data_IF_342119338902
#
_entry.id   IF_342119338902
#
_cell.length_a   1.000
_cell.length_b   1.000
_cell.length_c   1.000
_cell.angle_alpha   90.00
_cell.angle_beta   90.00
_cell.angle_gamma   90.00
#
_symmetry.space_group_name_H-M   'P 1'
#
loop_
_entity.id
_entity.type
_entity.pdbx_description
1 polymer ?
#
# COMPACT_ATOMS: atom_id res chain seq x y z
N UNK A 1 -19.07 -11.14 -18.76
CA UNK A 1 -19.41 -12.57 -18.50
C UNK A 1 -18.18 -13.09 -18.55
N UNK A 2 -17.22 -13.33 -19.26
CA UNK A 2 -16.36 -14.47 -19.45
C UNK A 2 -14.74 -13.61 -18.80
N UNK A 3 -14.62 -12.66 -18.37
CA UNK A 3 -14.26 -12.06 -17.19
C UNK A 3 -13.91 -12.55 -15.96
N UNK A 4 -15.47 -12.84 -15.94
CA UNK A 4 -15.59 -13.08 -14.34
C UNK A 4 -15.32 -14.96 -14.52
N UNK A 5 -15.39 -15.40 -15.23
CA UNK A 5 -15.42 -17.27 -15.29
C UNK A 5 -13.39 -17.12 -15.72
N UNK A 6 -12.70 -16.18 -16.11
CA UNK A 6 -11.59 -16.63 -15.85
C UNK A 6 -10.63 -16.12 -14.41
N UNK A 7 -11.65 -15.91 -13.24
CA UNK A 7 -10.71 -16.14 -12.35
C UNK A 7 -10.69 -17.48 -11.66
N UNK A 8 -9.27 -17.23 -11.24
CA UNK A 8 -8.46 -18.37 -10.77
C UNK A 8 -8.60 -17.97 -9.37
N UNK A 9 -7.96 -19.59 -8.88
CA UNK A 9 -8.10 -19.35 -7.17
C UNK A 9 -6.72 -18.45 -6.31
N UNK A 10 -5.80 -18.33 -7.47
CA UNK A 10 -4.76 -17.29 -7.40
C UNK A 10 -5.45 -15.55 -7.06
N UNK A 11 -6.34 -15.16 -8.14
CA UNK A 11 -7.17 -14.25 -8.34
C UNK A 11 -7.86 -13.97 -6.94
N UNK A 12 -8.21 -14.86 -6.95
CA UNK A 12 -9.84 -14.68 -5.43
C UNK A 12 -9.01 -14.96 -4.01
N UNK A 13 -7.67 -15.48 -4.22
CA UNK A 13 -6.65 -15.12 -2.58
C UNK A 13 -6.44 -14.01 -2.50
N UNK A 14 -5.94 -13.21 -3.93
CA UNK A 14 -5.18 -12.17 -3.76
C UNK A 14 -6.52 -11.45 -3.95
N UNK A 15 -7.38 -11.23 -3.93
CA UNK A 15 -8.72 -10.38 -4.00
C UNK A 15 -9.03 -10.20 -2.46
N UNK A 16 -8.99 -11.37 -1.81
CA UNK A 16 -9.21 -11.24 -0.56
C UNK A 16 -8.45 -10.71 0.32
N UNK A 17 -7.19 -10.74 -0.19
CA UNK A 17 -6.01 -9.99 0.69
C UNK A 17 -6.13 -8.72 0.73
N UNK A 18 -6.37 -8.15 -0.44
CA UNK A 18 -7.00 -6.93 -0.90
C UNK A 18 -7.83 -6.72 -0.13
N UNK A 19 -8.89 -7.05 0.32
CA UNK A 19 -9.95 -6.97 0.37
C UNK A 19 -9.92 -6.42 2.18
N UNK A 20 -9.37 -7.71 2.91
CA UNK A 20 -8.72 -7.60 4.05
C UNK A 20 -7.84 -6.46 4.56
N UNK A 21 -7.13 -6.21 3.59
CA UNK A 21 -6.43 -4.63 3.51
C UNK A 21 -6.95 -3.66 3.83
N UNK A 22 -7.62 -3.60 2.87
CA UNK A 22 -8.74 -2.36 3.21
C UNK A 22 -9.19 -2.09 3.92
N UNK A 23 -10.24 -3.14 4.44
CA UNK A 23 -11.42 -3.21 5.60
C UNK A 23 -10.62 -3.23 6.56
N UNK A 24 -9.23 -3.57 7.32
CA UNK A 24 -8.21 -3.24 8.20
C UNK A 24 -7.83 -1.98 8.47
N UNK A 25 -7.01 -1.26 7.07
CA UNK A 25 -7.10 -0.01 6.92
C UNK A 25 -7.88 0.93 7.48
N UNK A 26 -9.26 0.90 7.26
CA UNK A 26 -10.53 1.56 7.73
C UNK A 26 -10.43 1.47 9.04
N UNK A 27 -10.34 0.60 9.50
CA UNK A 27 -10.63 0.29 11.11
C UNK A 27 -9.58 0.83 11.61
N UNK A 28 -8.37 0.45 11.13
CA UNK A 28 -7.17 1.33 11.75
C UNK A 28 -7.15 3.04 11.73
N UNK A 29 -8.19 3.78 10.79
CA UNK A 29 -8.42 5.07 10.67
C UNK A 29 -9.12 5.42 11.66
N UNK A 30 -10.09 4.68 11.81
CA UNK A 30 -11.47 4.55 13.07
C UNK A 30 -10.85 4.54 14.53
N UNK A 31 -9.98 3.74 14.93
CA UNK A 31 -9.63 3.41 15.97
C UNK A 31 -7.91 3.52 16.51
N UNK A 32 -7.31 4.20 15.77
CA UNK A 32 -6.07 5.16 16.06
C UNK A 32 -5.83 6.46 15.17
N UNK A 33 -4.86 6.63 15.30
CA UNK A 33 -4.05 7.86 14.74
C UNK A 33 -3.72 7.69 13.26
N UNK A 34 -4.57 8.77 12.37
CA UNK A 34 -3.96 8.75 10.99
C UNK A 34 -1.97 8.19 10.91
N UNK A 35 -1.56 9.16 11.78
CA UNK A 35 0.12 9.06 12.16
C UNK A 35 0.44 8.00 12.76
N UNK A 36 -0.35 7.03 13.37
CA UNK A 36 -0.22 5.82 13.76
C UNK A 36 -0.27 4.62 12.73
N UNK A 37 -1.26 5.01 12.33
CA UNK A 37 -1.77 3.92 10.98
C UNK A 37 -0.31 3.89 9.77
N UNK A 38 -0.58 5.33 9.29
CA UNK A 38 0.64 4.97 8.50
C UNK A 38 2.48 4.82 9.04
N UNK A 39 2.68 5.21 10.24
CA UNK A 39 3.71 4.55 10.83
C UNK A 39 3.76 3.00 10.62
N UNK A 40 2.66 2.65 11.06
CA UNK A 40 2.62 1.19 10.97
C UNK A 40 2.62 0.37 9.38
N UNK A 41 1.94 0.78 8.71
CA UNK A 41 1.58 0.55 6.92
C UNK A 41 3.30 0.85 6.72
N UNK A 42 4.57 1.64 6.82
CA UNK A 42 5.93 1.23 7.21
C UNK A 42 6.65 -0.26 6.94
N UNK A 43 5.99 -1.06 7.94
CA UNK A 43 6.38 -2.10 8.01
C UNK A 43 5.97 -3.58 6.82
N UNK A 44 5.10 -2.62 5.99
CA UNK A 44 4.71 -3.25 4.72
C UNK A 44 6.26 -3.88 3.87
N UNK A 45 6.89 -2.97 3.21
CA UNK A 45 7.95 -3.28 2.78
C UNK A 45 9.15 -4.28 3.24
N UNK A 46 8.89 -4.91 4.91
CA UNK A 46 9.83 -5.89 5.68
C UNK A 46 8.90 -6.68 4.73
N UNK A 47 7.83 -6.93 5.49
CA UNK A 47 6.89 -8.04 5.34
C UNK A 47 7.09 -8.58 3.81
N UNK A 48 6.66 -7.46 2.76
CA UNK A 48 6.43 -8.16 1.22
C UNK A 48 7.58 -8.75 0.91
N UNK A 49 9.38 -7.52 1.93
CA UNK A 49 10.36 -8.84 1.42
C UNK A 49 10.81 -9.95 2.50
N UNK A 50 9.63 -10.45 3.28
CA UNK A 50 10.30 -11.36 4.04
C UNK A 50 9.58 -12.30 3.38
N UNK A 51 8.23 -12.15 2.43
CA UNK A 51 7.09 -13.09 2.11
C UNK A 51 7.81 -13.82 1.03
N UNK A 52 8.06 -12.14 0.06
CA UNK A 52 9.09 -12.73 -1.25
C UNK A 52 9.78 -13.44 -0.84
N UNK A 53 10.83 -13.22 -0.44
CA UNK A 53 12.40 -14.26 0.04
C UNK A 53 11.63 -15.88 0.32
N UNK A 54 10.79 -16.06 1.44
CA UNK A 54 10.18 -17.22 1.38
C UNK A 54 9.42 -18.24 0.72
N UNK A 55 8.41 -17.00 -0.14
CA UNK A 55 7.63 -17.91 -1.13
C UNK A 55 7.97 -17.99 -2.51
N UNK A 56 9.24 -16.88 -2.61
CA UNK A 56 9.12 -17.12 -3.99
C UNK A 56 10.49 -17.36 -4.31
N UNK A 57 11.57 -16.92 -3.32
CA UNK A 57 13.34 -17.00 -3.34
C UNK A 57 13.43 -15.76 -3.69
N UNK A 58 13.25 -14.93 -3.66
CA UNK A 58 13.76 -13.62 -3.98
C UNK A 58 14.54 -12.93 -3.37
N UNK A 59 15.19 -12.80 -2.97
CA UNK A 59 16.57 -12.49 -1.62
C UNK A 59 16.43 -11.20 -1.98
N UNK A 60 16.23 -10.23 -0.88
CA UNK A 60 15.98 -8.55 -1.10
C UNK A 60 17.76 -8.49 -0.88
N UNK A 61 18.21 -7.39 -1.95
CA UNK A 61 19.87 -6.39 -1.95
C UNK A 61 19.53 -5.99 -0.79
N UNK A 62 20.98 -6.30 0.12
CA UNK A 62 21.00 -5.28 1.69
C UNK A 62 21.13 -4.24 1.01
N UNK A 63 20.86 -3.21 0.34
CA UNK A 63 20.14 -1.96 0.04
C UNK A 63 19.42 -1.97 0.10
N UNK A 64 18.13 -2.57 -0.68
CA UNK A 64 16.78 -2.49 -0.19
C UNK A 64 16.38 -2.90 1.42
N UNK A 65 17.47 -3.30 2.43
CA UNK A 65 16.94 -3.33 3.43
C UNK A 65 17.37 -1.63 4.15
N UNK A 66 18.55 -1.41 3.68
CA UNK A 66 19.01 0.08 4.49
C UNK A 66 18.18 0.88 3.41
N UNK A 67 17.70 1.25 2.28
CA UNK A 67 16.39 2.22 2.54
C UNK A 67 15.52 1.88 2.60
N UNK A 68 14.55 0.62 2.90
CA UNK A 68 13.14 0.82 4.11
C UNK A 68 13.82 0.94 5.31
N UNK A 69 14.99 0.98 5.90
CA UNK A 69 15.27 1.51 6.90
C UNK A 69 15.09 3.25 7.78
N UNK A 70 15.82 3.14 5.90
CA UNK A 70 15.87 4.92 6.10
C UNK A 70 14.38 5.58 6.35
N UNK A 71 13.96 4.86 4.89
CA UNK A 71 12.27 5.65 4.37
C UNK A 71 11.52 5.51 5.90
N UNK A 72 11.41 4.23 6.72
CA UNK A 72 10.70 4.12 7.84
C UNK A 72 11.66 4.83 8.67
N UNK A 73 13.05 5.33 8.49
CA UNK A 73 12.71 6.77 10.04
C UNK A 73 12.10 7.67 9.65
N UNK A 74 12.20 7.83 8.33
CA UNK A 74 11.56 9.53 7.43
C UNK A 74 10.44 9.50 7.71
N UNK A 75 9.56 8.68 7.81
CA UNK A 75 7.74 8.45 8.10
C UNK A 75 7.72 8.42 9.83
N UNK A 76 8.90 8.04 10.63
CA UNK A 76 8.68 8.24 11.92
C UNK A 76 8.76 9.85 12.08
N UNK A 77 9.82 10.77 11.76
CA UNK A 77 10.18 11.71 11.74
C UNK A 77 9.29 12.97 11.88
N UNK A 78 7.95 12.30 10.11
CA UNK A 78 7.13 13.02 10.12
C UNK A 78 5.97 13.71 11.36
N UNK A 79 5.51 11.93 11.46
CA UNK A 79 4.77 11.66 12.21
C UNK A 79 4.69 11.66 13.96
N UNK A 80 5.64 11.78 14.02
CA UNK A 80 6.34 11.70 15.35
C UNK A 80 5.46 12.33 16.56
N UNK A 81 4.25 13.45 16.64
CA UNK A 81 3.84 13.95 17.28
C UNK A 81 2.48 13.66 17.26
N UNK A 82 2.00 12.87 16.39
CA UNK A 82 0.54 11.91 16.16
C UNK A 82 0.31 10.61 16.30
N UNK A 83 1.29 10.30 17.07
CA UNK A 83 1.28 8.62 17.10
C UNK A 83 0.79 8.50 18.43
N UNK A 84 -0.49 7.28 18.51
CA UNK A 84 -1.11 7.08 19.50
C UNK A 84 -0.89 5.46 19.89
N UNK A 85 0.02 5.35 20.56
CA UNK A 85 0.45 3.86 21.04
C UNK A 85 -0.49 3.06 22.22
N UNK A 86 -1.38 3.91 22.87
CA UNK A 86 -2.34 3.63 23.47
C UNK A 86 -3.87 2.50 23.17
N UNK A 87 -3.71 2.61 21.33
CA UNK A 87 -4.90 2.85 20.79
C UNK A 87 -4.54 1.15 20.26
N UNK A 88 -4.39 0.20 21.24
CA UNK A 88 -4.16 -1.23 20.83
C UNK A 88 -4.86 -1.73 19.26
N UNK A 89 -6.39 -1.76 19.74
CA UNK A 89 -6.84 -2.62 18.43
C UNK A 89 -6.77 -1.38 17.37
N UNK A 90 -6.77 -0.05 16.94
CA UNK A 90 -6.18 0.41 15.58
C UNK A 90 -4.98 0.22 15.30
N UNK A 91 -4.07 -0.03 16.03
CA UNK A 91 -2.64 -0.33 15.77
C UNK A 91 -2.36 -1.68 15.27
N UNK A 92 -3.16 -2.96 16.07
CA UNK A 92 -3.29 -4.22 15.41
C UNK A 92 -4.25 -3.78 13.98
N UNK A 93 -4.97 -3.27 14.10
CA UNK A 93 -5.28 -3.74 12.27
C UNK A 93 -4.72 -2.88 11.46
N UNK A 94 -3.98 -1.55 11.74
CA UNK A 94 -2.94 -1.27 10.87
C UNK A 94 -1.86 -2.29 10.20
N UNK A 95 -1.26 -3.09 11.56
CA UNK A 95 -0.65 -4.32 11.64
C UNK A 95 -1.47 -5.56 10.30
N UNK A 96 -2.07 -5.25 10.62
CA UNK A 96 -3.04 -6.39 9.65
C UNK A 96 -3.31 -5.95 8.29
N UNK A 97 -3.59 -4.64 7.94
CA UNK A 97 -3.04 -4.15 7.17
C UNK A 97 -2.29 -4.00 5.95
N UNK A 98 -1.19 -4.11 6.66
CA UNK A 98 0.50 -4.25 6.34
C UNK A 98 0.61 -5.04 5.79
N UNK A 99 0.07 -6.27 6.50
CA UNK A 99 0.32 -8.33 5.83
C UNK A 99 -0.13 -8.38 4.91
N UNK A 100 -2.02 -7.84 5.05
CA UNK A 100 -2.53 -8.18 4.04
C UNK A 100 -2.30 -7.65 2.81
N UNK A 101 -1.87 -6.61 2.74
CA UNK A 101 -1.17 -6.14 1.53
C UNK A 101 0.00 -6.13 0.91
N UNK A 102 0.65 -6.85 2.00
CA UNK A 102 2.14 -7.70 1.95
C UNK A 102 1.61 -8.80 0.86
N UNK A 103 1.43 -9.62 1.47
CA UNK A 103 0.47 -10.82 0.36
C UNK A 103 0.06 -10.76 -0.53
N UNK A 104 -1.07 -9.28 -0.55
CA UNK A 104 -0.90 -9.34 -2.17
C UNK A 104 -0.21 -9.00 -3.25
N UNK A 105 0.69 -8.20 -2.34
CA UNK A 105 1.81 -7.77 -3.61
C UNK A 105 2.82 -8.92 -3.74
N UNK A 106 2.88 -9.73 -3.17
CA UNK A 106 3.65 -11.24 -3.42
C UNK A 106 2.64 -12.01 -4.15
N UNK A 107 1.63 -12.39 -4.08
CA UNK A 107 0.95 -12.92 -4.37
C UNK A 107 0.83 -12.86 -6.15
N UNK A 108 0.82 -11.00 -6.13
CA UNK A 108 0.56 -10.57 -7.63
C UNK A 108 1.99 -10.76 -8.59
N UNK A 109 3.13 -11.02 -7.34
CA UNK A 109 4.47 -11.24 -8.01
C UNK A 109 4.36 -12.58 -8.51
N UNK A 110 3.81 -13.78 -7.88
CA UNK A 110 4.38 -14.79 -7.97
C UNK A 110 3.51 -15.55 -8.74
N UNK A 111 2.09 -15.09 -9.40
CA UNK A 111 1.46 -15.96 -9.98
C UNK A 111 1.77 -15.29 -11.57
N UNK A 112 2.86 -14.78 -11.63
CA UNK A 112 3.57 -15.13 -13.26
C UNK A 112 2.70 -14.60 -14.50
N UNK A 113 1.16 -13.78 -14.06
CA UNK A 113 0.05 -13.16 -15.05
C UNK A 113 1.07 -11.69 -15.06
N UNK A 114 0.44 -11.81 -16.52
CA UNK A 114 0.56 -9.88 -17.01
C UNK A 114 -1.01 -9.68 -16.68
N UNK A 115 -1.48 -9.99 -16.19
CA UNK A 115 -2.75 -9.71 -16.39
C UNK A 115 -3.21 -10.38 -14.80
N UNK A 116 -3.38 -9.18 -13.44
CA UNK A 116 -3.28 -9.47 -12.30
C UNK A 116 -4.30 -8.66 -12.06
N UNK A 117 -5.76 -8.08 -12.71
CA UNK A 117 -6.55 -6.96 -12.69
C UNK A 117 -7.61 -7.86 -12.20
N UNK A 118 -8.12 -8.93 -12.77
CA UNK A 118 -8.93 -10.07 -11.92
C UNK A 118 -8.67 -10.38 -10.49
N UNK A 119 -7.66 -10.39 -9.72
CA UNK A 119 -7.61 -10.22 -7.97
C UNK A 119 -7.66 -8.74 -7.89
N UNK A 120 -7.80 -7.73 -8.20
CA UNK A 120 -7.95 -6.76 -8.01
C UNK A 120 -9.42 -6.16 -7.78
N UNK A 121 -10.12 -6.71 -9.59
CA UNK A 121 -11.80 -6.76 -9.09
C UNK A 121 -12.07 -7.45 -8.22
N UNK A 122 -11.70 -8.78 -8.02
CA UNK A 122 -12.42 -9.70 -7.06
C UNK A 122 -11.97 -9.18 -5.32
N UNK A 123 -10.94 -8.43 -4.82
CA UNK A 123 -10.78 -7.40 -3.88
C UNK A 123 -11.45 -6.10 -3.67
N UNK A 124 -11.94 -5.81 -5.02
CA UNK A 124 -12.74 -4.26 -5.00
C UNK A 124 -14.07 -4.56 -4.56
N UNK A 125 -15.01 -6.04 -5.26
CA UNK A 125 -15.83 -6.75 -5.05
C UNK A 125 -16.07 -7.05 -3.60
N UNK A 126 -15.22 -7.88 -3.10
CA UNK A 126 -15.15 -8.06 -1.40
C UNK A 126 -15.05 -6.89 -0.68
N UNK A 127 -14.04 -6.08 -0.75
CA UNK A 127 -13.98 -5.02 -0.24
C UNK A 127 -15.86 -4.63 0.20
N UNK A 128 -16.19 -4.09 -0.97
CA UNK A 128 -17.38 -3.54 -1.34
C UNK A 128 -18.19 -4.38 -0.69
N UNK A 129 -18.84 -5.38 -0.52
CA UNK A 129 -19.40 -6.70 0.08
C UNK A 129 -19.24 -6.52 1.97
N UNK A 130 -17.57 -6.55 1.99
CA UNK A 130 -17.74 -6.48 3.85
C UNK A 130 -17.87 -5.52 3.85
N UNK A 131 -17.81 -3.81 3.43
CA UNK A 131 -17.88 -2.62 4.17
C UNK A 131 -19.31 -2.62 4.03
N UNK A 132 -20.34 -2.89 2.88
CA UNK A 132 -21.59 -2.96 2.98
C UNK A 132 -22.56 -3.39 4.42
N UNK A 133 -22.38 -4.39 4.68
CA UNK A 133 -22.35 -5.92 5.61
C UNK A 133 -21.67 -4.92 7.08
N UNK A 134 -20.54 -4.37 7.12
CA UNK A 134 -20.09 -3.76 8.23
C UNK A 134 -21.18 -2.34 8.64
N UNK A 135 -21.72 -1.85 7.41
CA UNK A 135 -22.45 -0.69 7.55
C UNK A 135 -23.66 -0.95 8.21
N UNK A 136 -23.99 -1.94 7.87
CA UNK A 136 -25.69 -2.65 8.26
C UNK A 136 -25.56 -3.05 9.27
N UNK A 137 -24.60 -3.43 10.22
CA UNK A 137 -24.45 -4.14 11.23
C UNK A 137 -23.80 -3.00 12.47
N UNK A 138 -23.09 -2.20 11.89
CA UNK A 138 -22.34 -1.34 12.95
C UNK A 138 -22.41 -0.12 12.90
N UNK A 139 -23.17 0.43 11.44
CA UNK A 139 -23.57 1.84 11.03
C UNK A 139 -24.83 2.34 11.44
N UNK A 140 -24.84 4.14 11.34
CA UNK A 140 -26.39 4.57 11.06
C UNK A 140 -26.69 4.05 10.08
N UNK A 141 -26.98 2.97 9.16
CA UNK A 141 -27.39 2.72 7.92
C UNK A 141 -27.05 3.78 6.66
N UNK A 142 -27.12 3.06 5.43
CA UNK A 142 -26.63 3.45 4.15
C UNK A 142 -27.24 5.22 3.78
N UNK A 143 -27.99 5.92 4.44
CA UNK A 143 -28.29 6.99 4.23
C UNK A 143 -27.41 8.08 3.93
N UNK A 144 -27.04 8.28 2.59
CA UNK A 144 -25.99 9.34 2.54
C UNK A 144 -26.64 9.90 1.26
N UNK A 145 -25.93 11.60 1.74
CA UNK A 145 -26.39 12.72 0.52
C UNK A 145 -26.17 12.09 -0.66
N UNK A 146 -26.63 12.68 -1.96
CA UNK A 146 -26.59 12.05 -3.23
C UNK A 146 -25.18 12.90 -3.45
N UNK A 147 -24.50 13.84 -3.03
CA UNK A 147 -23.50 14.59 -3.78
C UNK A 147 -22.32 13.77 -2.62
N UNK A 148 -22.58 13.83 -1.43
CA UNK A 148 -21.45 12.32 -0.62
C UNK A 148 -21.31 11.41 -0.98
N UNK A 149 -22.08 10.82 -1.96
CA UNK A 149 -22.37 9.79 -2.64
C UNK A 149 -21.89 9.63 -4.03
N UNK A 150 -21.77 10.30 -4.78
CA UNK A 150 -21.40 10.61 -6.14
C UNK A 150 -19.61 10.89 -6.00
N UNK A 151 -19.15 11.69 -4.66
CA UNK A 151 -18.07 12.24 -4.63
C UNK A 151 -16.99 10.90 -3.90
N UNK A 152 -18.08 10.19 -2.91
CA UNK A 152 -17.54 8.60 -2.78
C UNK A 152 -17.43 7.79 -3.82
N UNK A 153 -18.33 7.71 -4.96
CA UNK A 153 -18.05 6.92 -6.14
C UNK A 153 -16.81 7.38 -6.69
N UNK A 154 -16.47 8.51 -6.87
CA UNK A 154 -15.15 8.85 -7.89
C UNK A 154 -13.85 8.77 -7.65
N UNK A 155 -14.08 9.36 -5.75
CA UNK A 155 -13.03 8.82 -5.33
C UNK A 155 -12.47 7.36 -5.24
N UNK A 156 -13.09 6.70 -4.86
CA UNK A 156 -13.47 5.12 -4.96
C UNK A 156 -12.90 4.49 -6.06
N UNK A 157 -13.67 4.83 -7.52
CA UNK A 157 -13.19 4.44 -8.41
C UNK A 157 -11.79 4.88 -9.25
N UNK A 158 -11.99 6.20 -9.22
CA UNK A 158 -10.71 7.30 -9.95
C UNK A 158 -9.16 7.15 -8.89
N UNK A 159 -9.25 7.22 -7.97
CA UNK A 159 -8.06 7.78 -6.49
C UNK A 159 -7.51 6.43 -6.03
N UNK A 160 -8.19 5.74 -5.72
CA UNK A 160 -8.25 4.40 -5.16
C UNK A 160 -8.10 2.83 -6.39
N UNK A 161 -9.34 3.20 -7.35
CA UNK A 161 -9.53 1.58 -8.12
C UNK A 161 -8.19 1.57 -8.50
N UNK A 162 -8.04 2.96 -9.84
CA UNK A 162 -7.19 2.80 -10.63
C UNK A 162 -5.56 2.83 -10.06
N UNK A 163 -5.50 3.63 -9.16
CA UNK A 163 -4.08 3.59 -8.12
C UNK A 163 -3.71 2.30 -8.05
N UNK A 164 -4.64 1.26 -7.11
CA UNK A 164 -4.66 0.01 -6.74
C UNK A 164 -4.42 -0.93 -8.14
N UNK A 165 -5.04 -0.59 -9.61
CA UNK A 165 -5.24 -1.67 -10.79
C UNK A 165 -2.94 -1.37 -10.93
N UNK A 166 -2.86 -0.11 -11.09
CA UNK A 166 -1.64 0.40 -11.11
C UNK A 166 -0.37 -0.13 -10.28
N UNK A 167 -0.74 -0.20 -9.13
CA UNK A 167 0.10 -1.21 -7.77
C UNK A 167 0.28 -2.16 -8.19
N UNK A 168 -0.85 -3.38 -8.63
CA UNK A 168 -1.10 -4.34 -8.65
C UNK A 168 -0.43 -4.84 -10.09
N UNK A 169 -0.22 -4.35 -11.05
CA UNK A 169 0.23 -4.75 -12.40
C UNK A 169 1.68 -4.39 -11.84
N UNK A 170 1.91 -3.41 -11.95
CA UNK A 170 3.36 -3.52 -11.59
C UNK A 170 4.05 -4.50 -10.41
N UNK A 171 3.50 -4.64 -9.65
CA UNK A 171 3.89 -6.10 -8.65
C UNK A 171 4.08 -7.22 -9.61
N UNK A 172 3.65 -7.73 -10.44
CA UNK A 172 4.09 -8.64 -11.56
C UNK A 172 4.97 -8.72 -12.17
N UNK A 173 5.60 -7.29 -12.30
CA UNK A 173 6.68 -6.80 -13.15
C UNK A 173 8.62 -6.91 -11.87
N UNK A 174 8.17 -6.13 -10.41
CA UNK A 174 9.08 -5.79 -9.99
C UNK A 174 9.18 -6.40 -8.75
N UNK A 175 10.05 -6.86 -7.91
CA UNK A 175 9.66 -7.58 -6.64
C UNK A 175 9.01 -7.07 -5.63
N UNK A 176 8.11 -7.77 -5.00
CA UNK A 176 7.39 -6.74 -4.06
C UNK A 176 7.43 -6.00 -3.02
N UNK A 177 8.65 -6.00 -2.31
CA UNK A 177 9.16 -5.50 -1.40
C UNK A 177 10.08 -3.65 -2.24
N UNK A 178 10.40 -3.81 -3.33
CA UNK A 178 9.98 -2.37 -4.09
C UNK A 178 8.79 -1.98 -4.46
N UNK A 179 8.03 -2.65 -4.65
CA UNK A 179 7.02 -2.15 -4.88
C UNK A 179 6.03 -1.30 -3.53
N UNK A 180 6.47 -2.13 -2.28
CA UNK A 180 5.96 -1.69 -1.22
C UNK A 180 6.72 -0.47 -0.86
N UNK A 181 8.25 -0.56 -0.60
CA UNK A 181 8.65 0.89 -1.06
C UNK A 181 8.42 2.24 -1.67
N UNK A 182 8.24 1.99 -3.21
CA UNK A 182 7.33 2.55 -3.71
C UNK A 182 5.83 3.69 -3.60
N UNK A 183 5.59 2.50 -2.79
CA UNK A 183 4.29 2.85 -1.87
C UNK A 183 4.45 4.12 -1.08
N UNK A 184 5.43 4.11 -0.20
CA UNK A 184 5.85 5.18 0.73
C UNK A 184 5.36 6.64 0.08
N UNK A 185 5.62 6.75 -1.28
CA UNK A 185 6.01 8.35 -1.36
C UNK A 185 4.14 8.50 -0.87
N UNK A 186 3.60 7.80 -0.78
CA UNK A 186 1.90 8.11 -0.62
C UNK A 186 1.93 8.93 0.33
N UNK A 187 2.55 8.34 1.51
CA UNK A 187 3.02 8.97 3.44
C UNK A 187 3.78 10.52 2.72
N UNK A 188 4.55 11.12 1.90
CA UNK A 188 4.96 12.39 1.36
C UNK A 188 3.67 13.32 0.78
N UNK A 189 3.37 12.53 0.33
CA UNK A 189 2.14 13.28 -0.83
C UNK A 189 0.94 13.51 -0.09
N UNK A 190 0.77 12.97 0.95
CA UNK A 190 -0.71 12.79 2.02
C UNK A 190 -0.26 14.63 2.36
N UNK A 191 0.67 14.74 2.76
CA UNK A 191 0.82 16.17 3.40
C UNK A 191 1.01 17.34 2.72
N UNK A 192 1.08 17.01 1.28
CA UNK A 192 1.87 17.85 0.56
C UNK A 192 0.43 18.45 -0.32
N UNK A 193 -0.62 17.52 -0.13
CA UNK A 193 -1.84 18.02 -1.28
C UNK A 193 -2.31 19.11 -0.42
N UNK A 194 -2.81 18.94 1.11
CA UNK A 194 -3.50 19.78 2.18
C UNK A 194 -2.83 21.07 2.06
N UNK A 195 -1.36 21.68 2.11
CA UNK A 195 -0.74 22.37 1.46
C UNK A 195 -0.91 22.92 0.88
N UNK A 196 -0.70 22.78 -0.63
CA UNK A 196 -0.98 23.52 -1.98
C UNK A 196 -1.98 23.63 -2.12
N UNK A 197 -3.41 22.92 -1.39
CA UNK A 197 -4.92 23.18 -2.07
C UNK A 197 -5.35 23.51 -1.12
N UNK A 198 -5.35 23.78 0.45
CA UNK A 198 -5.87 24.36 1.29
C UNK A 198 -5.17 25.38 2.14
N UNK A 199 -3.88 25.49 1.83
CA UNK A 199 -2.71 26.10 2.38
C UNK A 199 -2.35 26.03 3.85
N UNK A 200 -2.63 25.05 3.86
CA UNK A 200 -2.38 24.45 5.05
C UNK A 200 -0.41 24.47 5.42
N UNK A 201 -0.12 25.03 6.24
CA UNK A 201 1.69 24.86 6.84
C UNK A 201 1.87 23.59 7.17
N UNK A 202 3.07 22.85 6.38
CA UNK A 202 3.84 21.85 6.81
C UNK A 202 4.81 22.44 8.37
N UNK A 203 4.61 21.13 8.80
CA UNK A 203 5.58 21.25 10.29
C UNK A 203 6.85 21.27 9.54
N UNK A 204 8.02 21.09 10.46
CA UNK A 204 9.62 21.18 10.40
C UNK A 204 9.38 19.75 10.15
N UNK A 205 9.19 19.05 11.00
CA UNK A 205 8.92 17.26 10.98
C UNK A 205 8.72 16.79 9.57
N UNK A 206 7.58 17.19 9.29
CA UNK A 206 6.94 16.86 7.91
C UNK A 206 7.98 16.71 6.72
N UNK A 207 8.56 17.98 6.88
CA UNK A 207 9.62 18.25 5.51
C UNK A 207 10.68 17.82 5.80
N UNK A 208 11.54 17.90 7.27
CA UNK A 208 12.52 16.83 6.74
C UNK A 208 11.95 15.60 6.73
N UNK A 209 11.19 14.84 7.49
CA UNK A 209 11.15 13.55 7.73
C UNK A 209 10.20 13.17 6.07
N UNK A 210 9.92 13.66 5.15
CA UNK A 210 9.81 13.94 3.92
C UNK A 210 10.82 13.79 2.72
N UNK A 211 11.73 14.93 3.42
CA UNK A 211 12.76 14.69 2.48
C UNK A 211 13.87 13.00 2.76
N UNK A 212 13.79 12.64 3.98
CA UNK A 212 14.63 11.48 4.11
C UNK A 212 14.12 10.31 3.59
N UNK A 213 12.05 10.18 3.30
CA UNK A 213 11.01 9.25 2.39
C UNK A 213 11.85 9.17 0.69
N UNK A 214 11.67 10.57 0.44
CA UNK A 214 11.67 10.88 -1.03
C UNK A 214 13.72 10.76 -1.76
N UNK A 215 14.22 10.74 -0.11
CA UNK A 215 15.63 10.76 -0.99
C UNK A 215 16.05 9.17 -0.93
N UNK A 216 15.34 8.38 0.37
CA UNK A 216 15.75 6.79 0.24
C UNK A 216 15.11 6.31 -1.24
N UNK A 217 13.90 6.82 -1.32
CA UNK A 217 13.23 6.15 -2.98
C UNK A 217 13.91 6.42 -4.05
N UNK A 218 14.28 7.88 -4.45
CA UNK A 218 15.61 8.17 -5.04
C UNK A 218 16.87 7.54 -5.17
N UNK A 219 17.34 6.85 -4.02
CA UNK A 219 18.60 6.17 -3.81
C UNK A 219 18.26 4.79 -4.16
N UNK A 220 17.26 4.37 -3.67
CA UNK A 220 16.61 3.02 -4.30
C UNK A 220 16.67 3.06 -5.46
N UNK A 221 15.77 3.75 -6.18
CA UNK A 221 15.79 3.96 -7.81
C UNK A 221 17.11 3.83 -8.75
N UNK A 222 17.69 4.58 -8.23
CA UNK A 222 19.19 4.62 -9.01
C UNK A 222 19.81 3.74 -8.62
N UNK A 223 20.08 3.22 -7.93
CA UNK A 223 20.54 1.39 -7.60
C UNK A 223 20.50 0.72 -8.40
N UNK A 224 18.86 0.39 -8.28
CA UNK A 224 17.84 -0.47 -8.77
C UNK A 224 18.49 -0.60 -10.27
N UNK A 225 18.18 0.67 -10.68
CA UNK A 225 18.25 0.90 -12.54
C UNK A 225 20.26 0.47 -12.76
N UNK A 226 21.04 1.14 -11.61
CA UNK A 226 22.58 0.77 -12.20
C UNK A 226 22.80 -0.84 -12.21
N UNK A 227 21.98 -1.92 -11.22
CA UNK A 227 22.39 -3.71 -10.83
C UNK A 227 21.53 -3.63 -12.63
N UNK A 228 20.52 -2.91 -12.89
CA UNK A 228 19.72 -3.58 -14.12
C UNK A 228 20.44 -3.73 -15.29
N UNK A 229 21.64 -2.72 -15.51
CA UNK A 229 22.00 -2.13 -16.46
C UNK A 229 23.24 -3.30 -16.56
N UNK A 230 24.30 -3.17 -15.16
CA UNK A 230 25.05 -4.12 -14.72
C UNK A 230 24.81 -5.94 -15.64
N UNK A 231 23.86 -6.51 -14.83
CA UNK A 231 23.01 -7.19 -15.43
C UNK A 231 23.01 -7.40 -17.16
N UNK A 232 22.54 -6.72 -17.85
CA UNK A 232 22.45 -6.47 -19.30
C UNK A 232 23.40 -6.51 -19.81
N UNK A 233 24.72 -6.23 -19.04
CA UNK A 233 26.47 -5.63 -20.44
C UNK A 233 26.86 -7.01 -19.45
N UNK A 234 26.33 -7.64 -18.74
CA UNK A 234 27.02 -8.90 -18.19
C UNK A 234 26.32 -10.23 -19.15
N UNK A 235 25.44 -10.51 -19.51
CA UNK A 235 24.74 -11.05 -20.71
C UNK A 235 24.76 -10.91 -22.09
N UNK A 236 25.63 -10.09 -22.27
CA UNK A 236 25.92 -9.40 -23.89
C UNK A 236 27.57 -9.98 -24.12
N UNK A 237 28.28 -10.37 -23.02
CA UNK A 237 29.64 -10.71 -22.77
C UNK A 237 29.65 -12.22 -22.72
#
# INVERSE_FOLDING_TARGET
VDFVKSLDRTDMVMGAALAIAFTTYVFAMLYTSVASTLFILTSSPFMAAILGWVWIGEKPHPMTWMVMVAASIGVAVMIREGVALDRNFGNIMALVSALSFSVMLVLARRSGKTDVLGGTFAGGVLAVTIGLVLSLIFGTGLSVGGFDMGISLFMGAFSIGIGIAFVTWGASYVPAAEVSILVLIESVLGPLWPWIVLGETLSKHEVIGGMIVLGSVVVFALVSRRDSRNAQAASVL
#
